data_IF_089489699105
#
_entry.id   IF_089489699105
#
_cell.length_a   1.000
_cell.length_b   1.000
_cell.length_c   1.000
_cell.angle_alpha   90.00
_cell.angle_beta   90.00
_cell.angle_gamma   90.00
#
_symmetry.space_group_name_H-M   'P 1'
#
loop_
_entity.id
_entity.type
_entity.pdbx_description
1 polymer ?
#
# COMPACT_ATOMS: atom_id res chain seq x y z
N UNK A 1 44.61 -22.85 51.69
CA UNK A 1 43.07 -22.31 52.23
C UNK A 1 43.41 -21.31 50.55
N UNK A 2 44.38 -20.70 49.42
CA UNK A 2 43.76 -20.21 49.04
C UNK A 2 43.46 -21.00 47.64
N UNK A 3 43.79 -22.18 47.04
CA UNK A 3 43.37 -22.84 46.09
C UNK A 3 41.48 -23.09 46.01
N UNK A 4 40.68 -23.06 47.09
CA UNK A 4 39.16 -22.54 47.33
C UNK A 4 38.65 -21.13 45.82
N UNK A 5 39.03 -20.52 46.48
CA UNK A 5 39.13 -19.03 46.03
C UNK A 5 39.64 -19.03 44.37
N UNK A 6 40.76 -19.96 44.32
CA UNK A 6 40.39 -19.53 42.29
C UNK A 6 39.51 -21.09 41.54
N UNK A 7 39.30 -21.37 42.21
CA UNK A 7 38.06 -22.42 41.54
C UNK A 7 36.99 -21.61 42.04
N UNK A 8 36.74 -20.89 43.21
CA UNK A 8 35.02 -20.25 43.02
C UNK A 8 34.88 -18.90 42.12
N UNK A 9 36.26 -18.40 41.89
CA UNK A 9 36.31 -17.29 41.07
C UNK A 9 35.89 -17.42 39.25
N UNK A 10 36.38 -18.93 39.39
CA UNK A 10 36.24 -19.82 37.64
C UNK A 10 35.06 -19.61 37.41
N UNK A 11 34.56 -19.91 38.34
CA UNK A 11 33.05 -21.07 38.27
C UNK A 11 32.38 -19.40 38.54
N UNK A 12 32.53 -18.18 38.45
CA UNK A 12 31.49 -16.97 38.56
C UNK A 12 31.91 -16.28 37.62
N UNK A 13 33.31 -16.78 37.10
CA UNK A 13 33.58 -16.23 35.38
C UNK A 13 32.48 -17.05 34.36
N UNK A 14 32.32 -18.32 34.67
CA UNK A 14 32.13 -18.81 33.55
C UNK A 14 30.04 -18.87 33.61
N UNK A 15 29.43 -18.62 35.08
CA UNK A 15 28.38 -18.47 34.91
C UNK A 15 28.37 -16.84 34.27
N UNK A 16 28.85 -16.19 34.39
CA UNK A 16 28.48 -14.99 33.63
C UNK A 16 28.97 -14.79 32.38
N UNK A 17 29.70 -15.52 31.89
CA UNK A 17 29.56 -15.82 30.34
C UNK A 17 28.48 -16.95 29.63
N UNK A 18 28.01 -17.29 30.89
CA UNK A 18 26.86 -18.31 30.27
C UNK A 18 25.81 -17.47 30.41
N UNK A 19 25.74 -16.47 31.43
CA UNK A 19 24.47 -15.38 30.91
C UNK A 19 24.65 -14.53 30.03
N UNK A 20 25.54 -13.92 29.74
CA UNK A 20 26.33 -12.97 28.85
C UNK A 20 25.47 -13.47 27.38
N UNK A 21 25.97 -14.64 27.67
CA UNK A 21 25.68 -15.71 26.05
C UNK A 21 23.95 -15.59 25.63
N UNK A 22 23.16 -15.90 26.96
CA UNK A 22 22.08 -15.63 26.86
C UNK A 22 21.15 -14.88 26.58
N UNK A 23 21.77 -13.69 27.48
CA UNK A 23 21.45 -12.39 27.02
C UNK A 23 21.18 -11.87 25.83
N UNK A 24 22.23 -12.58 25.09
CA UNK A 24 22.61 -11.77 23.76
C UNK A 24 21.98 -12.81 22.80
N UNK A 25 21.91 -13.70 22.86
CA UNK A 25 20.64 -14.36 21.88
C UNK A 25 19.28 -14.07 22.44
N UNK A 26 18.99 -14.30 23.41
CA UNK A 26 17.78 -13.25 23.23
C UNK A 26 17.41 -12.05 22.66
N UNK A 27 18.17 -11.43 23.28
CA UNK A 27 18.44 -10.07 22.06
C UNK A 27 18.40 -10.49 20.62
N UNK A 28 19.20 -10.94 20.44
CA UNK A 28 19.23 -11.37 19.07
C UNK A 28 17.66 -12.12 18.30
N UNK A 29 17.19 -13.09 19.11
CA UNK A 29 16.27 -13.53 18.55
C UNK A 29 14.70 -11.86 18.61
N UNK A 30 14.60 -11.29 19.55
CA UNK A 30 13.84 -10.46 19.85
C UNK A 30 14.13 -9.58 18.45
N UNK A 31 15.31 -8.71 17.97
CA UNK A 31 15.65 -8.01 17.12
C UNK A 31 15.54 -8.50 15.70
N UNK A 32 15.86 -10.23 15.32
CA UNK A 32 15.04 -10.89 14.02
C UNK A 32 13.59 -11.25 14.34
N UNK A 33 13.01 -11.19 15.77
CA UNK A 33 11.25 -10.67 15.14
C UNK A 33 10.83 -9.78 15.38
N UNK A 34 11.65 -8.63 15.37
CA UNK A 34 10.71 -7.39 15.20
C UNK A 34 10.98 -6.83 13.34
N UNK A 35 12.33 -7.18 13.08
CA UNK A 35 12.84 -7.27 11.33
C UNK A 35 11.38 -8.20 10.65
N UNK A 36 11.45 -9.31 11.01
CA UNK A 36 10.70 -10.01 9.73
C UNK A 36 9.14 -9.29 9.83
N UNK A 37 8.56 -8.86 10.85
CA UNK A 37 7.13 -8.01 10.98
C UNK A 37 7.45 -6.61 10.46
N UNK A 38 8.57 -6.16 10.61
CA UNK A 38 8.75 -4.84 9.42
C UNK A 38 8.54 -5.08 8.22
N UNK A 39 9.60 -6.21 7.45
CA UNK A 39 9.50 -6.87 6.57
C UNK A 39 8.56 -7.52 5.69
N UNK A 40 7.44 -7.71 6.49
CA UNK A 40 6.26 -8.73 6.18
C UNK A 40 4.91 -7.16 6.29
N UNK A 41 5.32 -5.92 6.78
CA UNK A 41 4.45 -5.22 6.54
C UNK A 41 5.14 -3.94 5.18
N UNK A 42 6.42 -4.03 5.12
CA UNK A 42 6.80 -3.22 3.52
C UNK A 42 6.42 -4.04 3.06
N UNK A 43 6.23 -5.56 2.62
CA UNK A 43 6.19 -6.29 1.47
C UNK A 43 4.02 -6.14 1.50
N UNK A 44 3.55 -5.86 2.38
CA UNK A 44 2.50 -5.62 2.11
C UNK A 44 1.77 -4.43 1.94
N UNK A 45 2.58 -3.41 2.13
CA UNK A 45 2.26 -2.25 1.46
C UNK A 45 2.74 -1.78 0.70
N UNK A 46 3.67 -2.62 -0.21
CA UNK A 46 3.90 -2.37 -1.42
C UNK A 46 3.02 -2.92 -2.48
N UNK A 47 2.50 -4.35 -2.05
CA UNK A 47 1.40 -4.97 -2.70
C UNK A 47 0.06 -4.08 -2.81
N UNK A 48 -0.30 -3.64 -1.79
CA UNK A 48 -1.08 -2.86 -1.91
C UNK A 48 -0.73 -1.20 -2.88
N UNK A 49 -0.18 -0.86 -2.76
CA UNK A 49 0.55 0.35 -3.48
C UNK A 49 0.40 -0.21 -5.20
N UNK A 50 0.98 -1.38 -5.23
CA UNK A 50 0.90 -2.15 -6.94
C UNK A 50 -0.79 -2.27 -6.79
N UNK A 51 -1.42 -2.52 -6.33
CA UNK A 51 -2.80 -2.49 -5.91
C UNK A 51 -3.69 -1.16 -6.60
N UNK A 52 -3.37 -0.35 -5.80
CA UNK A 52 -3.84 0.82 -6.28
C UNK A 52 -3.06 1.23 -7.64
N UNK A 53 -2.15 1.27 -8.01
CA UNK A 53 -1.59 1.64 -9.49
C UNK A 53 -2.41 0.76 -10.43
N UNK A 54 -2.51 -0.50 -10.21
CA UNK A 54 -3.17 -1.08 -10.89
C UNK A 54 -4.93 -0.73 -11.43
N UNK A 55 -5.26 -0.33 -10.55
CA UNK A 55 -6.53 -0.14 -10.35
C UNK A 55 -6.90 1.24 -11.22
N UNK A 56 -5.47 2.36 -11.03
CA UNK A 56 -5.61 3.27 -11.66
C UNK A 56 -5.59 3.35 -13.42
N UNK A 57 -5.27 2.11 -13.70
CA UNK A 57 -4.73 2.08 -15.35
C UNK A 57 -6.07 0.87 -15.75
N UNK A 58 -7.04 0.40 -15.00
CA UNK A 58 -8.14 -0.15 -14.91
C UNK A 58 -9.24 1.18 -15.17
N UNK A 59 -8.94 1.54 -14.31
CA UNK A 59 -10.06 2.82 -14.34
C UNK A 59 -10.21 3.56 -15.47
N UNK A 60 -8.44 4.24 -15.84
CA UNK A 60 -8.09 4.77 -17.22
C UNK A 60 -8.95 4.00 -18.15
N UNK A 61 -8.72 2.74 -18.43
CA UNK A 61 -9.17 2.29 -19.70
C UNK A 61 -10.72 1.73 -19.76
N UNK A 62 -11.27 1.76 -18.21
CA UNK A 62 -13.04 1.50 -18.55
C UNK A 62 -13.28 3.04 -18.38
N UNK A 63 -13.19 4.62 -18.28
CA UNK A 63 -13.30 5.71 -18.75
C UNK A 63 -12.88 5.93 -20.00
N UNK A 64 -12.36 4.93 -21.07
CA UNK A 64 -12.02 4.95 -22.46
C UNK A 64 -13.27 4.39 -22.99
N UNK A 65 -13.38 3.26 -22.99
CA UNK A 65 -14.63 2.34 -22.75
C UNK A 65 -15.83 3.04 -22.80
N UNK A 66 -16.61 3.39 -21.94
CA UNK A 66 -17.47 3.82 -21.54
C UNK A 66 -17.86 5.91 -21.74
N UNK A 67 -18.43 5.53 -22.13
CA UNK A 67 -18.87 7.52 -23.09
C UNK A 67 -19.96 7.98 -21.96
N UNK A 68 -20.48 6.85 -21.42
CA UNK A 68 -21.55 7.35 -20.29
C UNK A 68 -20.90 7.87 -18.92
N UNK A 69 -19.51 7.31 -18.53
CA UNK A 69 -18.82 8.03 -17.22
C UNK A 69 -18.22 9.39 -17.91
N UNK A 70 -17.63 9.71 -18.95
CA UNK A 70 -17.22 10.87 -19.66
C UNK A 70 -17.98 11.76 -19.43
N UNK A 71 -19.38 11.27 -20.34
CA UNK A 71 -20.77 12.51 -20.04
C UNK A 71 -20.84 12.81 -18.63
N UNK A 72 -21.02 12.05 -17.46
CA UNK A 72 -21.37 12.25 -16.25
C UNK A 72 -20.67 13.17 -15.35
N UNK A 73 -19.21 13.06 -15.95
CA UNK A 73 -18.17 14.12 -15.91
C UNK A 73 -18.24 15.63 -16.42
N UNK A 74 -18.70 15.33 -17.59
CA UNK A 74 -19.15 16.17 -18.44
C UNK A 74 -20.16 17.58 -18.06
N UNK A 75 -21.47 16.82 -17.46
CA UNK A 75 -22.34 17.06 -16.87
C UNK A 75 -22.05 18.02 -15.59
N UNK A 76 -20.65 18.00 -14.95
CA UNK A 76 -20.12 18.67 -13.86
C UNK A 76 -20.59 17.61 -12.40
N UNK A 77 -20.58 16.13 -12.69
CA UNK A 77 -20.11 15.52 -11.75
C UNK A 77 -19.06 15.80 -11.05
N UNK A 78 -18.88 15.91 -10.10
CA UNK A 78 -17.74 16.52 -9.01
C UNK A 78 -16.55 15.33 -9.30
N UNK A 79 -17.23 14.02 -8.74
CA UNK A 79 -16.18 12.44 -9.07
C UNK A 79 -17.82 11.55 -9.47
N UNK A 80 -16.71 10.30 -9.86
CA UNK A 80 -17.50 9.51 -10.63
C UNK A 80 -16.28 8.31 -10.21
N UNK A 81 -16.99 6.99 -9.74
CA UNK A 81 -16.45 5.64 -9.37
C UNK A 81 -16.63 5.07 -10.99
N UNK A 82 -15.21 4.66 -11.56
CA UNK A 82 -14.62 4.67 -12.75
C UNK A 82 -14.53 2.94 -12.91
N UNK A 83 -14.17 2.60 -11.27
CA UNK A 83 -13.69 1.15 -11.59
C UNK A 83 -13.71 0.70 -9.89
N UNK A 84 -14.69 -0.90 -9.47
CA UNK A 84 -13.73 -1.26 -8.24
C UNK A 84 -14.03 -2.75 -8.40
N UNK A 85 -12.96 -3.45 -7.14
CA UNK A 85 -12.75 -4.90 -7.67
C UNK A 85 -12.22 -5.97 -7.07
N UNK A 86 -11.62 -6.70 -7.19
CA UNK A 86 -10.74 -7.56 -6.27
C UNK A 86 -9.52 -7.87 -7.05
N UNK A 87 -8.82 -7.35 -7.17
CA UNK A 87 -7.16 -8.23 -7.70
C UNK A 87 -6.51 -9.29 -7.08
N UNK A 88 -7.09 -10.38 -7.88
CA UNK A 88 -6.52 -11.53 -7.10
C UNK A 88 -5.13 -11.66 -7.23
N UNK A 89 -4.01 -11.37 -7.93
CA UNK A 89 -2.85 -11.31 -7.53
C UNK A 89 -1.89 -11.21 -6.49
N UNK A 90 -2.60 -9.80 -6.14
CA UNK A 90 -2.40 -9.47 -4.67
C UNK A 90 -3.09 -9.55 -3.57
N UNK A 91 -4.59 -10.46 -3.48
CA UNK A 91 -5.42 -10.18 -2.64
C UNK A 91 -5.96 -9.07 -2.15
N UNK A 92 -6.57 -8.27 -2.91
CA UNK A 92 -6.44 -6.42 -2.48
C UNK A 92 -7.92 -6.29 -3.44
N UNK A 93 -8.61 -5.99 -2.57
CA UNK A 93 -9.53 -4.65 -3.26
C UNK A 93 -9.30 -3.63 -3.65
N UNK A 94 -9.44 -3.19 -4.77
CA UNK A 94 -9.51 -1.93 -5.32
C UNK A 94 -10.92 -0.80 -6.01
N UNK A 95 -10.72 0.56 -5.68
CA UNK A 95 -11.78 1.27 -6.26
C UNK A 95 -11.26 2.35 -6.77
N UNK A 96 -11.59 3.00 -7.93
CA UNK A 96 -11.19 4.23 -8.70
C UNK A 96 -11.91 5.02 -8.65
N UNK A 97 -12.07 6.66 -8.48
CA UNK A 97 -12.66 7.64 -8.72
C UNK A 97 -11.79 8.42 -9.46
N UNK A 98 -12.59 8.61 -10.48
CA UNK A 98 -12.40 9.83 -11.65
C UNK A 98 -12.40 11.29 -11.23
N UNK A 99 -12.24 12.56 -11.10
CA UNK A 99 -12.49 13.69 -10.97
C UNK A 99 -12.02 14.81 -12.82
N UNK A 100 -12.90 15.48 -13.25
CA UNK A 100 -12.36 16.02 -14.13
C UNK A 100 -11.65 16.89 -13.75
N UNK A 101 -10.54 17.72 -14.27
CA UNK A 101 -9.83 19.05 -13.63
C UNK A 101 -10.23 19.95 -14.66
N UNK A 102 -10.78 21.34 -14.18
CA UNK A 102 -10.85 22.11 -14.69
C UNK A 102 -9.05 22.46 -15.84
N UNK A 103 -9.53 22.53 -16.95
CA UNK A 103 -8.34 23.37 -17.94
C UNK A 103 -8.19 24.69 -18.15
N UNK A 104 -7.19 25.22 -17.88
CA UNK A 104 -7.10 27.20 -18.19
C UNK A 104 -7.03 27.22 -19.36
N UNK A 105 -6.12 25.81 -20.55
CA UNK A 105 -6.26 26.23 -21.41
C UNK A 105 -7.33 25.24 -22.77
N UNK A 106 -8.12 25.89 -23.38
CA UNK A 106 -9.34 25.10 -24.20
C UNK A 106 -8.67 24.17 -25.17
N UNK A 107 -7.22 24.42 -25.89
CA UNK A 107 -6.47 23.90 -26.92
C UNK A 107 -6.12 22.72 -26.18
N UNK A 108 -6.26 21.89 -24.97
CA UNK A 108 -4.91 21.27 -24.49
C UNK A 108 -5.95 19.92 -23.71
N UNK A 109 -7.25 19.83 -24.75
CA UNK A 109 -7.94 18.37 -24.05
C UNK A 109 -8.35 18.66 -22.84
N UNK A 110 -9.32 17.71 -22.22
CA UNK A 110 -10.12 17.27 -20.99
C UNK A 110 -8.63 17.06 -20.42
N UNK A 111 -8.66 17.41 -18.51
CA UNK A 111 -7.56 16.38 -17.87
C UNK A 111 -8.59 16.01 -16.45
N UNK A 112 -8.20 14.57 -16.39
CA UNK A 112 -8.69 13.58 -15.86
C UNK A 112 -7.88 12.99 -14.56
N UNK A 113 -8.25 13.56 -13.15
CA UNK A 113 -7.43 12.99 -12.13
C UNK A 113 -8.17 11.66 -11.80
N UNK A 114 -7.53 10.48 -11.63
CA UNK A 114 -7.54 9.39 -10.96
C UNK A 114 -6.80 8.89 -10.05
N UNK A 115 -7.77 8.50 -8.62
CA UNK A 115 -7.33 7.93 -7.67
C UNK A 115 -8.06 6.61 -7.05
N UNK A 116 -7.22 5.98 -7.18
CA UNK A 116 -7.57 4.58 -6.86
C UNK A 116 -6.73 4.40 -5.00
N UNK A 117 -7.88 3.82 -4.22
CA UNK A 117 -7.77 3.36 -2.94
C UNK A 117 -7.74 1.73 -3.20
N UNK A 118 -6.28 1.17 -2.19
CA UNK A 118 -6.59 -0.41 -2.36
C UNK A 118 -6.24 -0.40 -0.99
N UNK A 119 -7.25 -2.01 -0.43
CA UNK A 119 -7.04 -2.34 1.06
C UNK A 119 -7.12 -3.87 0.46
N UNK A 120 -6.28 -4.68 1.78
CA UNK A 120 -6.37 -6.33 1.31
C UNK A 120 -7.63 -6.78 1.44
N UNK A 121 -7.82 -7.94 0.58
CA UNK A 121 -8.86 -8.98 1.37
C UNK A 121 -9.31 -9.49 2.65
N UNK A 122 -9.38 -9.16 3.61
CA UNK A 122 -9.93 -9.51 4.87
C UNK A 122 -11.07 -10.85 4.88
N UNK A 123 -11.28 -11.50 5.13
CA UNK A 123 -11.91 -12.59 5.51
C UNK A 123 -13.42 -11.84 6.38
N UNK A 124 -14.60 -12.32 5.24
CA UNK A 124 -15.99 -11.59 5.33
C UNK A 124 -16.52 -10.46 6.54
N UNK A 125 -15.96 -11.33 7.98
CA UNK A 125 -16.81 -10.36 8.95
C UNK A 125 -15.67 -9.46 9.37
N UNK A 126 -14.69 -9.37 8.82
CA UNK A 126 -13.50 -8.11 9.00
C UNK A 126 -13.54 -7.30 7.66
N UNK A 127 -13.73 -7.24 6.43
CA UNK A 127 -13.74 -6.26 5.42
C UNK A 127 -14.75 -4.96 6.19
N UNK A 128 -15.70 -5.17 6.45
CA UNK A 128 -16.02 -3.66 7.28
C UNK A 128 -15.02 -3.43 8.03
N UNK A 129 -14.49 -3.59 9.00
CA UNK A 129 -13.38 -3.17 9.85
C UNK A 129 -12.29 -3.08 8.99
N UNK A 130 -11.90 -3.75 8.33
CA UNK A 130 -10.69 -3.22 7.19
C UNK A 130 -10.28 -1.80 6.41
N UNK A 131 -12.30 -1.53 6.21
CA UNK A 131 -12.48 -0.75 5.22
C UNK A 131 -12.65 0.75 5.88
N UNK A 132 -12.58 0.44 7.76
CA UNK A 132 -12.99 1.81 8.26
C UNK A 132 -11.97 1.62 9.42
N UNK A 133 -11.03 0.95 9.59
CA UNK A 133 -9.49 1.29 9.87
C UNK A 133 -8.41 0.38 9.19
N UNK A 134 -8.45 -0.04 8.55
CA UNK A 134 -7.60 -0.80 7.52
C UNK A 134 -6.06 -0.10 6.85
N UNK A 135 -5.18 -0.70 6.85
CA UNK A 135 -4.03 -0.14 6.15
C UNK A 135 -5.00 0.05 4.36
N UNK A 136 -4.43 1.11 3.84
CA UNK A 136 -4.77 1.37 2.97
C UNK A 136 -3.96 1.61 1.95
N UNK A 137 -3.85 2.07 0.64
CA UNK A 137 -2.78 2.31 0.12
C UNK A 137 -3.44 3.40 -1.37
N UNK A 138 -2.89 4.65 -1.45
CA UNK A 138 -3.78 5.37 -2.36
C UNK A 138 -2.71 5.56 -3.42
N UNK A 139 -2.89 5.72 -4.65
CA UNK A 139 -2.05 5.79 -5.60
C UNK A 139 -3.06 6.98 -6.62
N UNK A 140 -2.46 8.16 -7.36
CA UNK A 140 -3.27 8.87 -8.52
C UNK A 140 -2.40 9.19 -9.47
N UNK A 141 -3.05 9.40 -9.98
CA UNK A 141 -2.28 9.86 -11.50
C UNK A 141 -3.24 10.65 -12.75
N UNK A 142 -2.59 11.93 -13.22
CA UNK A 142 -3.27 12.82 -13.98
C UNK A 142 -3.29 12.36 -15.51
N UNK A 143 -4.12 12.10 -15.92
CA UNK A 143 -4.61 11.43 -17.49
C UNK A 143 -5.09 12.81 -18.34
N UNK A 144 -4.30 12.71 -19.91
CA UNK A 144 -5.42 13.86 -20.20
C UNK A 144 -5.95 12.88 -21.94
N UNK A 145 -7.10 13.09 -21.72
CA UNK A 145 -7.90 13.02 -23.07
C UNK A 145 -7.68 13.67 -24.39
N UNK A 146 -6.96 12.97 -25.09
CA UNK A 146 -6.60 13.17 -26.43
C UNK A 146 -7.58 12.63 -27.70
N UNK A 147 -8.17 13.13 -28.36
CA UNK A 147 -9.56 12.87 -28.69
C UNK A 147 -10.71 11.78 -28.23
N UNK A 148 -10.64 10.54 -28.61
CA UNK A 148 -11.17 9.37 -27.75
C UNK A 148 -10.15 8.52 -26.56
N UNK A 149 -8.73 8.69 -26.70
CA UNK A 149 -7.60 7.98 -26.05
C UNK A 149 -7.12 8.79 -24.47
N UNK A 150 -7.34 8.42 -23.79
CA UNK A 150 -6.41 9.18 -22.37
C UNK A 150 -4.92 8.73 -22.29
N UNK A 151 -4.23 9.49 -22.37
CA UNK A 151 -2.83 9.85 -22.20
C UNK A 151 -2.38 9.77 -21.10
N UNK A 152 -1.48 8.78 -20.53
CA UNK A 152 -1.01 8.93 -19.30
C UNK A 152 0.16 10.10 -19.27
N UNK A 153 0.03 11.42 -18.36
CA UNK A 153 0.77 12.50 -18.13
C UNK A 153 1.99 12.33 -17.06
N UNK A 154 0.98 12.22 -15.44
CA UNK A 154 2.10 11.55 -14.42
C UNK A 154 1.56 11.18 -13.17
N UNK A 155 2.38 10.30 -12.58
CA UNK A 155 1.82 9.84 -11.48
C UNK A 155 1.85 11.41 -10.03
N UNK A 156 0.52 11.52 -9.23
CA UNK A 156 0.71 12.96 -8.52
C UNK A 156 0.92 12.21 -7.42
N UNK A 157 1.90 12.59 -6.13
CA UNK A 157 2.46 12.21 -4.88
C UNK A 157 1.68 12.70 -4.05
#
# INVERSE_FOLDING_TARGET
MARLDECGMASAFALAAVLLLLAGTAALLVLSGHNRLAAREAVQTTRLLESARSGVRLGAAQLEEEAALRRQLEEGAPEVEAASGLLETNDAFYRVTVKRLPTADTTDGAAYLLTAASWPRAGSERQAAAEISGKRAYAAALYRLEGTRLSFVRWER
#
